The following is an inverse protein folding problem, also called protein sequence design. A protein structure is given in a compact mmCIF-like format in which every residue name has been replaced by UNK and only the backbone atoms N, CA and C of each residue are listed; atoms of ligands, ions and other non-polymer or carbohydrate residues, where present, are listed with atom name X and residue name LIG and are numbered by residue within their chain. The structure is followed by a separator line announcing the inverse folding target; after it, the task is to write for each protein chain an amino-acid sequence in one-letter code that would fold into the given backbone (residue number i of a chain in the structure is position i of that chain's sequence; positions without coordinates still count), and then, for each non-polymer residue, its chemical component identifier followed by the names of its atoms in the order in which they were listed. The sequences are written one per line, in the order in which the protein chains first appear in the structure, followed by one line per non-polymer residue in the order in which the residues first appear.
data_IF_347526814460
#
_entry.id   IF_347526814460
#
_cell.length_a   1.000
_cell.length_b   1.000
_cell.length_c   1.000
_cell.angle_alpha   90.00
_cell.angle_beta   90.00
_cell.angle_gamma   90.00
#
_symmetry.space_group_name_H-M   'P 1'
#
loop_
_entity.id
_entity.type
_entity.pdbx_description
1 polymer ?
#
# COMPACT_ATOMS: atom_id res chain seq x y z
N UNK A 1 16.84 -67.83 -13.93
CA UNK A 1 17.17 -66.67 -13.16
C UNK A 1 17.28 -65.48 -13.89
N UNK A 2 17.94 -65.50 -14.85
CA UNK A 2 18.09 -64.01 -15.58
C UNK A 2 17.27 -63.59 -16.40
N UNK A 3 15.96 -63.70 -16.52
CA UNK A 3 14.91 -62.95 -16.96
C UNK A 3 14.53 -61.98 -15.84
N UNK A 4 14.13 -62.71 -14.92
CA UNK A 4 13.48 -62.06 -13.36
C UNK A 4 15.08 -60.51 -13.04
N UNK A 5 15.89 -61.23 -13.08
CA UNK A 5 16.80 -60.30 -13.07
C UNK A 5 16.89 -58.81 -13.77
N UNK A 6 16.35 -59.24 -14.72
CA UNK A 6 16.52 -58.02 -16.33
C UNK A 6 15.34 -57.19 -15.77
N UNK A 7 13.99 -58.14 -15.20
CA UNK A 7 12.73 -56.90 -15.06
C UNK A 7 13.16 -56.43 -14.49
N UNK A 8 13.79 -56.30 -13.03
CA UNK A 8 13.73 -55.64 -12.14
C UNK A 8 14.99 -54.55 -12.36
N UNK A 9 16.22 -54.71 -13.14
CA UNK A 9 16.65 -53.95 -13.60
C UNK A 9 16.15 -52.90 -14.48
N UNK A 10 15.17 -53.27 -15.01
CA UNK A 10 14.50 -52.31 -16.33
C UNK A 10 13.15 -51.72 -15.24
N UNK A 11 13.24 -51.93 -14.27
CA UNK A 11 12.27 -51.52 -13.19
C UNK A 11 12.87 -50.30 -12.58
N UNK A 12 14.03 -50.50 -12.38
CA UNK A 12 14.77 -49.43 -11.25
C UNK A 12 14.94 -48.19 -12.27
N UNK A 13 15.66 -48.85 -13.48
CA UNK A 13 15.80 -47.67 -14.53
C UNK A 13 15.16 -46.68 -14.61
N UNK A 14 13.62 -47.55 -15.03
CA UNK A 14 12.29 -47.01 -15.34
C UNK A 14 12.00 -45.79 -14.19
N UNK A 15 12.56 -46.35 -13.04
CA UNK A 15 12.10 -45.42 -11.48
C UNK A 15 13.16 -44.75 -11.74
N UNK A 16 14.62 -44.35 -11.43
CA UNK A 16 15.34 -43.38 -12.02
C UNK A 16 14.74 -42.53 -12.66
N UNK A 17 14.59 -42.98 -14.46
CA UNK A 17 14.26 -41.56 -15.46
C UNK A 17 12.95 -41.23 -14.93
N UNK A 18 11.87 -41.20 -13.86
CA UNK A 18 10.83 -40.64 -13.43
C UNK A 18 11.08 -39.57 -12.24
N UNK A 19 11.97 -40.25 -11.38
CA UNK A 19 12.86 -39.50 -10.35
C UNK A 19 13.67 -38.10 -10.53
N UNK A 20 14.09 -38.03 -11.57
CA UNK A 20 14.95 -37.16 -12.66
C UNK A 20 14.06 -36.02 -13.17
N UNK A 21 13.19 -36.80 -13.94
CA UNK A 21 11.66 -35.73 -14.56
C UNK A 21 11.09 -34.78 -13.32
N UNK A 22 10.94 -35.88 -12.42
CA UNK A 22 10.43 -35.29 -10.70
C UNK A 22 11.12 -33.90 -10.52
N UNK A 23 11.96 -34.31 -10.45
CA UNK A 23 13.32 -33.25 -9.93
C UNK A 23 13.28 -32.24 -10.64
N UNK A 24 13.25 -32.20 -11.97
CA UNK A 24 13.01 -31.47 -12.95
C UNK A 24 11.70 -30.41 -12.71
N UNK A 25 10.67 -30.90 -12.52
CA UNK A 25 9.42 -30.39 -12.47
C UNK A 25 9.39 -29.63 -10.99
N UNK A 26 10.12 -30.31 -9.86
CA UNK A 26 10.65 -29.33 -8.83
C UNK A 26 11.10 -28.29 -8.73
N UNK A 27 12.44 -28.10 -9.38
CA UNK A 27 13.73 -27.26 -9.66
C UNK A 27 12.56 -25.71 -10.29
N UNK A 28 11.98 -26.07 -11.55
CA UNK A 28 10.97 -25.37 -12.44
C UNK A 28 10.26 -24.90 -11.23
N UNK A 29 9.36 -25.13 -10.41
CA UNK A 29 7.98 -24.67 -9.80
C UNK A 29 8.95 -23.55 -8.81
N UNK A 30 10.35 -24.16 -8.25
CA UNK A 30 11.14 -23.36 -6.90
C UNK A 30 11.06 -21.74 -7.90
N UNK A 31 11.74 -22.53 -9.01
CA UNK A 31 12.22 -20.69 -9.52
C UNK A 31 10.56 -20.15 -9.85
N UNK A 32 9.92 -20.82 -10.43
CA UNK A 32 8.66 -20.17 -10.61
C UNK A 32 8.05 -19.21 -9.19
N UNK A 33 8.13 -20.30 -8.36
CA UNK A 33 7.92 -19.66 -6.88
C UNK A 33 8.52 -18.49 -6.44
N UNK A 34 9.63 -18.25 -6.87
CA UNK A 34 11.08 -17.02 -6.50
C UNK A 34 10.53 -16.05 -7.08
N UNK A 35 10.04 -16.11 -8.73
CA UNK A 35 9.64 -14.95 -9.27
C UNK A 35 8.18 -14.19 -8.52
N UNK A 36 7.53 -15.40 -8.09
CA UNK A 36 5.94 -14.61 -7.18
C UNK A 36 6.45 -13.96 -6.04
N UNK A 37 7.45 -14.51 -4.93
CA UNK A 37 7.90 -14.37 -3.71
C UNK A 37 8.83 -12.43 -4.31
N UNK A 38 9.21 -12.40 -5.61
CA UNK A 38 10.10 -11.39 -5.72
C UNK A 38 8.97 -9.98 -6.56
N UNK A 39 7.35 -10.53 -6.89
CA UNK A 39 6.33 -9.45 -7.23
C UNK A 39 5.41 -8.87 -5.44
N UNK A 40 6.54 -9.81 -4.39
CA UNK A 40 6.35 -8.56 -3.29
C UNK A 40 6.57 -7.20 -3.16
N UNK A 41 5.17 -6.42 -3.82
CA UNK A 41 5.40 -5.39 -3.40
C UNK A 41 6.13 -3.99 -3.36
N UNK A 42 6.46 -3.38 -4.20
CA UNK A 42 6.30 -1.87 -4.23
C UNK A 42 5.15 -1.96 -4.12
N UNK A 43 4.53 -1.92 -2.73
CA UNK A 43 3.65 -0.92 -2.00
C UNK A 43 4.66 0.60 -1.98
N UNK A 44 3.93 1.29 -3.52
CA UNK A 44 4.80 2.52 -3.45
C UNK A 44 4.26 2.91 -1.97
N UNK A 45 5.17 3.55 -1.02
CA UNK A 45 5.25 4.19 -0.30
C UNK A 45 4.62 5.72 -0.37
N UNK A 46 3.09 5.14 -0.39
CA UNK A 46 2.27 6.63 -0.89
C UNK A 46 2.78 7.18 0.28
N UNK A 47 3.29 8.35 -0.14
CA UNK A 47 3.58 9.85 1.67
C UNK A 47 2.21 10.68 1.54
N UNK A 48 1.80 9.53 3.08
CA UNK A 48 1.11 10.40 3.79
C UNK A 48 1.04 12.11 4.00
N UNK A 49 0.58 12.70 3.45
CA UNK A 49 0.65 14.18 3.88
C UNK A 49 -0.72 14.81 4.67
N UNK A 50 -1.00 15.05 5.88
CA UNK A 50 -1.77 16.18 6.71
C UNK A 50 -1.49 17.67 6.03
N UNK A 51 -2.38 18.62 5.51
CA UNK A 51 -2.61 19.93 5.22
C UNK A 51 -3.30 20.12 6.56
N UNK A 52 -2.58 20.93 7.34
CA UNK A 52 -3.47 22.05 8.18
C UNK A 52 -4.05 23.12 7.63
N UNK A 53 -5.36 23.71 8.73
CA UNK A 53 -5.84 24.55 8.15
C UNK A 53 -5.04 25.95 8.06
N UNK A 54 -4.88 27.17 7.02
CA UNK A 54 -4.69 27.93 6.98
C UNK A 54 -4.24 29.08 7.99
N UNK A 55 -3.32 29.34 8.54
CA UNK A 55 -3.82 30.74 9.69
C UNK A 55 -3.69 32.22 8.83
N UNK A 56 -4.93 32.71 9.00
CA UNK A 56 -5.27 33.90 8.42
C UNK A 56 -4.36 35.13 9.67
N UNK A 57 -3.52 35.78 8.96
CA UNK A 57 -2.20 36.46 9.96
C UNK A 57 -2.58 37.92 9.81
N UNK A 58 -3.81 38.59 8.43
CA UNK A 58 -3.80 39.73 8.30
C UNK A 58 -4.56 40.91 9.08
N UNK A 59 -4.91 39.58 10.32
CA UNK A 59 -5.91 40.05 11.05
C UNK A 59 -7.76 40.43 10.86
N UNK A 60 -8.12 40.89 9.55
CA UNK A 60 -9.14 41.12 8.88
C UNK A 60 -10.30 39.48 9.37
N UNK A 61 -10.33 39.32 10.23
CA UNK A 61 -11.49 38.53 10.63
C UNK A 61 -12.92 38.24 9.77
N UNK A 62 -12.93 38.96 8.71
CA UNK A 62 -14.10 38.43 7.95
C UNK A 62 -12.44 37.75 6.28
N UNK A 63 -12.23 37.21 6.66
CA UNK A 63 -11.21 36.40 5.77
C UNK A 63 -10.95 35.06 6.20
N UNK A 64 -11.37 34.58 7.46
CA UNK A 64 -10.75 33.77 8.28
C UNK A 64 -11.51 32.50 7.51
N UNK A 65 -12.87 32.49 6.82
CA UNK A 65 -13.58 31.45 5.88
C UNK A 65 -12.30 31.12 4.67
N UNK A 66 -11.68 31.72 4.39
CA UNK A 66 -10.63 31.70 3.34
C UNK A 66 -9.54 30.33 3.99
N UNK A 67 -9.60 30.50 5.25
CA UNK A 67 -8.93 29.55 5.75
C UNK A 67 -9.23 28.15 5.59
N UNK A 68 -10.22 27.51 5.89
CA UNK A 68 -11.02 26.03 4.97
C UNK A 68 -10.71 26.34 3.72
N UNK A 69 -11.39 27.17 2.95
CA UNK A 69 -11.37 27.44 1.41
C UNK A 69 -9.87 26.52 0.71
N UNK A 70 -9.10 27.56 1.31
CA UNK A 70 -7.60 27.24 0.79
C UNK A 70 -7.05 25.97 0.82
N UNK A 71 -7.13 25.60 2.50
CA UNK A 71 -6.85 23.90 2.40
C UNK A 71 -7.49 23.16 1.98
N UNK A 72 -9.02 23.24 1.87
CA UNK A 72 -9.98 22.16 0.69
C UNK A 72 -9.15 22.31 -0.72
N UNK A 73 -9.07 23.53 -1.45
CA UNK A 73 -7.65 23.65 -2.57
C UNK A 73 -7.35 23.20 -2.83
N UNK A 74 -5.78 23.31 -1.51
CA UNK A 74 -4.58 22.42 -1.56
C UNK A 74 -4.63 21.03 -1.66
N UNK A 75 -5.87 20.41 -0.62
CA UNK A 75 -6.11 19.16 -0.52
C UNK A 75 -6.21 18.41 -1.93
N UNK A 76 -7.41 18.97 -2.24
CA UNK A 76 -8.08 18.64 -3.77
C UNK A 76 -6.54 18.94 -5.09
N UNK A 77 -5.97 19.38 -5.15
CA UNK A 77 -4.73 19.65 -5.80
C UNK A 77 -3.80 18.66 -5.78
N UNK A 78 -3.76 18.36 -4.26
CA UNK A 78 -2.31 17.20 -4.10
C UNK A 78 -2.91 15.83 -4.52
N UNK A 79 -4.50 15.75 -4.21
CA UNK A 79 -4.76 14.43 -4.46
C UNK A 79 -4.63 13.86 -5.76
N UNK A 80 -4.90 14.75 -6.81
CA UNK A 80 -4.26 14.31 -7.93
C UNK A 80 -2.86 13.89 -8.54
N UNK A 81 -2.18 13.79 -7.67
CA UNK A 81 -0.92 13.69 -7.53
C UNK A 81 -0.99 11.87 -6.87
N UNK A 82 -0.59 11.20 -7.77
CA UNK A 82 -0.69 9.43 -7.77
C UNK A 82 0.20 8.81 -6.29
N UNK A 83 1.44 9.77 -6.29
CA UNK A 83 2.53 9.54 -4.87
C UNK A 83 1.95 10.11 -3.98
N UNK A 84 0.95 10.52 -3.61
CA UNK A 84 0.58 11.20 -2.44
C UNK A 84 -0.68 10.64 -2.20
N UNK A 85 -0.93 10.56 -0.52
CA UNK A 85 -1.98 9.94 -0.21
C UNK A 85 -2.47 11.40 0.75
N UNK A 86 -3.42 12.34 0.22
CA UNK A 86 -3.71 12.96 1.44
C UNK A 86 -4.03 12.91 2.53
N UNK A 87 -4.76 13.11 4.23
CA UNK A 87 -5.24 12.95 4.90
C UNK A 87 -6.83 13.26 4.46
N UNK A 88 -7.67 12.88 4.91
CA UNK A 88 -9.02 13.70 4.93
C UNK A 88 -9.60 14.80 6.55
N UNK A 89 -10.13 15.48 5.91
CA UNK A 89 -11.05 16.50 6.98
C UNK A 89 -10.96 15.60 8.46
N UNK A 90 -11.44 14.95 8.08
CA UNK A 90 -12.28 14.13 9.53
C UNK A 90 -11.03 13.67 10.14
N UNK A 91 -9.87 13.05 9.62
CA UNK A 91 -8.62 12.76 10.27
C UNK A 91 -7.81 13.80 10.97
N UNK A 92 -8.12 15.27 10.47
CA UNK A 92 -7.25 16.06 10.95
C UNK A 92 -8.23 16.76 11.83
N UNK A 93 -9.54 16.80 11.78
CA UNK A 93 -10.26 17.09 13.38
C UNK A 93 -10.07 16.24 14.43
N UNK A 94 -10.17 14.90 14.19
CA UNK A 94 -10.24 13.71 14.85
C UNK A 94 -8.92 14.25 15.79
N UNK A 95 -7.79 14.66 15.07
CA UNK A 95 -6.52 14.86 15.46
C UNK A 95 -6.32 16.06 16.78
N UNK A 96 -7.12 17.01 16.13
CA UNK A 96 -7.11 18.19 16.96
C UNK A 96 -7.84 17.86 18.28
N UNK A 97 -9.41 17.30 18.16
CA UNK A 97 -9.70 16.54 19.51
C UNK A 97 -9.38 15.79 20.10
N UNK A 98 -8.10 15.18 19.49
CA UNK A 98 -7.36 14.05 20.55
C UNK A 98 -6.30 14.51 21.16
N UNK A 99 -5.84 15.93 21.05
CA UNK A 99 -5.09 16.55 21.74
C UNK A 99 -5.20 17.86 22.33
N UNK A 100 -6.43 17.80 22.40
CA UNK A 100 -7.27 19.24 23.25
C UNK A 100 -6.58 20.76 22.18
N UNK A 101 -6.23 20.36 20.63
CA UNK A 101 -5.83 21.26 19.85
C UNK A 101 -7.31 22.21 19.62
N UNK A 102 -7.19 23.75 19.47
CA UNK A 102 -8.79 23.93 18.92
C UNK A 102 -8.08 24.17 17.48
N UNK A 103 -8.88 23.70 16.88
CA UNK A 103 -8.75 24.45 15.43
C UNK A 103 -8.39 25.82 15.56
N UNK A 104 -7.97 26.55 14.92
CA UNK A 104 -7.70 27.96 14.50
C UNK A 104 -9.22 28.06 13.87
N UNK A 105 -9.63 29.29 14.06
CA UNK A 105 -11.12 29.56 13.61
C UNK A 105 -11.63 30.03 12.38
N UNK A 106 -11.16 28.30 11.81
CA UNK A 106 -12.11 28.73 10.23
C UNK A 106 -13.20 28.51 10.05
N UNK A 107 -13.62 27.67 10.50
CA UNK A 107 -15.29 27.11 10.36
C UNK A 107 -15.07 26.18 12.06
N UNK A 108 -15.67 26.26 13.06
CA UNK A 108 -16.54 25.69 13.81
C UNK A 108 -17.99 25.86 12.96
N UNK A 109 -18.03 24.91 11.98
CA UNK A 109 -19.90 25.05 11.92
C UNK A 109 -20.90 25.21 12.95
N UNK A 110 -20.94 26.20 13.29
CA UNK A 110 -22.86 26.62 14.05
C UNK A 110 -23.64 26.24 13.18
N UNK A 111 -23.51 24.31 13.36
CA UNK A 111 -24.66 23.82 12.61
C UNK A 111 -26.63 24.48 13.88
N UNK A 112 -27.27 24.84 13.17
CA UNK A 112 -28.34 25.90 13.20
C UNK A 112 -29.20 24.94 13.54
#
# INVERSE_FOLDING_TARGET
MTKIANYLLKKELFKEKYLLKFFYIIIILTVMISFFYNIQTVQASDKKISILYFNNVTHESGWDWLSKGLTDMLIDDLSQVDVLVCSSHQEIEDLYHKYDLSPISAEIDKSL
#
